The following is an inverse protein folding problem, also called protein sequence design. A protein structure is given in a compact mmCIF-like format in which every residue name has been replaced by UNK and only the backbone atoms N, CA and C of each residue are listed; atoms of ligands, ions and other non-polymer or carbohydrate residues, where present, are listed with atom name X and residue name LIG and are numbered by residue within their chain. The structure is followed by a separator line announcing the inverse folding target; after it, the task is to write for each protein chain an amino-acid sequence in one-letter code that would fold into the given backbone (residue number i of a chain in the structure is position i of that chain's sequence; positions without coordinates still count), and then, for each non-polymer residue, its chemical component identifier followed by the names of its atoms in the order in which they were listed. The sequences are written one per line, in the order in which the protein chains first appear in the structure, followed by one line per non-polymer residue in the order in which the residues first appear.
data_IF_173609788682
#
_entry.id   IF_173609788682
#
_cell.length_a   1.000
_cell.length_b   1.000
_cell.length_c   1.000
_cell.angle_alpha   90.00
_cell.angle_beta   90.00
_cell.angle_gamma   90.00
#
_symmetry.space_group_name_H-M   'P 1'
#
loop_
_entity.id
_entity.type
_entity.pdbx_description
1 polymer ?
#
# COMPACT_ATOMS: atom_id res chain seq x y z
N UNK A 1 8.49 -5.37 11.17
CA UNK A 1 9.87 -5.83 10.85
C UNK A 1 9.67 -5.88 9.43
N UNK A 2 10.23 -5.30 8.42
CA UNK A 2 10.65 -5.22 7.00
C UNK A 2 10.72 -6.54 6.41
N UNK A 3 10.20 -7.47 5.75
CA UNK A 3 10.26 -8.74 4.96
C UNK A 3 10.43 -8.45 3.86
N UNK A 4 11.37 -8.95 2.97
CA UNK A 4 11.74 -9.00 1.52
C UNK A 4 12.04 -9.49 0.43
N UNK A 5 12.43 -9.53 -0.53
CA UNK A 5 13.03 -10.84 -0.99
C UNK A 5 14.10 -9.54 -1.94
N UNK A 6 14.78 -9.43 -2.03
CA UNK A 6 15.59 -8.80 -2.44
C UNK A 6 15.61 -6.93 -2.18
N UNK A 7 16.41 -6.18 -3.10
CA UNK A 7 16.28 -4.76 -3.09
C UNK A 7 17.55 -4.05 -3.76
N UNK A 8 16.86 -2.63 -4.05
CA UNK A 8 17.19 -2.06 -5.01
C UNK A 8 18.53 -1.46 -4.31
N UNK A 9 19.83 -1.06 -4.60
CA UNK A 9 21.12 -0.56 -4.08
C UNK A 9 21.03 0.49 -2.88
N UNK A 10 19.92 1.18 -3.65
CA UNK A 10 19.34 2.74 -2.43
C UNK A 10 18.31 1.60 -1.58
N UNK A 11 17.81 0.71 -1.63
CA UNK A 11 17.40 0.42 -0.29
C UNK A 11 18.57 -0.61 0.52
N UNK A 12 19.38 -1.37 -0.01
CA UNK A 12 20.41 -1.97 0.71
C UNK A 12 21.26 -0.99 1.72
N UNK A 13 21.69 0.00 1.24
CA UNK A 13 21.78 1.68 1.69
C UNK A 13 21.04 2.25 2.91
N UNK A 14 19.96 2.07 2.61
CA UNK A 14 18.69 2.84 3.67
C UNK A 14 18.62 2.18 5.12
N UNK A 15 18.88 0.29 4.57
CA UNK A 15 18.36 -0.75 6.01
C UNK A 15 19.18 -0.43 7.04
N UNK A 16 20.49 -0.56 6.82
CA UNK A 16 21.45 -0.20 8.00
C UNK A 16 21.58 0.75 8.96
N UNK A 17 21.28 1.90 7.54
CA UNK A 17 21.62 3.62 8.13
C UNK A 17 20.03 3.87 8.93
N UNK A 18 18.88 3.72 8.53
CA UNK A 18 17.79 3.44 9.09
C UNK A 18 17.32 2.61 10.42
N UNK A 19 18.05 1.69 10.54
CA UNK A 19 18.52 0.56 11.83
C UNK A 19 17.02 -0.45 11.50
N UNK A 20 16.55 -0.47 10.07
CA UNK A 20 15.77 -0.77 10.29
C UNK A 20 15.70 -2.65 10.62
N UNK A 21 14.81 -3.50 11.05
CA UNK A 21 15.22 -4.67 11.52
C UNK A 21 14.19 -5.52 10.24
N UNK A 22 15.13 -6.34 9.59
CA UNK A 22 14.40 -6.89 7.81
C UNK A 22 14.73 -8.51 8.10
N UNK A 23 14.11 -9.00 7.14
CA UNK A 23 14.27 -10.39 6.95
C UNK A 23 14.15 -10.34 5.25
N UNK A 24 15.35 -10.76 4.71
CA UNK A 24 15.43 -10.32 3.27
C UNK A 24 15.76 -12.13 2.69
N UNK A 25 15.23 -12.57 1.58
CA UNK A 25 15.60 -13.96 1.50
C UNK A 25 16.50 -14.02 0.64
N UNK A 26 17.10 -12.95 0.37
CA UNK A 26 18.76 -13.28 -0.24
C UNK A 26 19.52 -14.05 0.48
N UNK A 27 19.38 -13.50 1.81
CA UNK A 27 20.16 -13.67 3.03
C UNK A 27 19.80 -14.52 3.82
N UNK A 28 18.58 -14.72 4.35
CA UNK A 28 17.91 -15.40 5.17
C UNK A 28 16.42 -16.52 4.42
N UNK A 29 17.09 -16.96 3.69
CA UNK A 29 16.41 -18.18 3.19
C UNK A 29 15.89 -18.98 3.51
N UNK A 30 16.33 -19.48 4.66
CA UNK A 30 15.60 -20.19 5.71
C UNK A 30 13.92 -19.76 6.26
N UNK A 31 13.91 -18.22 6.37
CA UNK A 31 12.71 -17.70 6.85
C UNK A 31 11.69 -17.85 5.64
N UNK A 32 11.69 -18.09 4.27
CA UNK A 32 11.31 -18.52 3.16
C UNK A 32 10.96 -19.72 2.56
N UNK A 33 10.90 -20.19 1.66
CA UNK A 33 10.16 -21.42 0.41
C UNK A 33 9.87 -20.86 -0.83
N UNK A 34 9.96 -21.77 -1.59
CA UNK A 34 9.47 -21.76 -3.15
C UNK A 34 8.78 -22.46 -3.46
N UNK A 35 7.66 -22.26 -4.34
CA UNK A 35 6.82 -23.27 -4.69
C UNK A 35 7.34 -24.46 -5.44
N UNK A 36 8.24 -23.75 -6.27
CA UNK A 36 8.86 -24.60 -7.48
C UNK A 36 9.92 -24.35 -7.69
N UNK A 37 11.11 -25.89 -7.81
CA UNK A 37 12.30 -25.69 -7.93
C UNK A 37 13.03 -25.13 -8.86
N UNK A 38 12.07 -24.76 -10.22
CA UNK A 38 12.70 -24.01 -10.96
C UNK A 38 13.26 -22.60 -11.42
N UNK A 39 14.32 -22.53 -11.45
CA UNK A 39 15.55 -21.81 -11.46
C UNK A 39 15.16 -20.01 -12.18
N UNK A 40 14.16 -20.66 -12.87
CA UNK A 40 13.59 -19.33 -14.06
C UNK A 40 12.03 -18.67 -13.52
N UNK A 41 12.00 -19.49 -12.78
CA UNK A 41 11.05 -18.69 -12.01
C UNK A 41 11.24 -17.84 -10.41
N UNK A 42 10.83 -16.72 -11.21
CA UNK A 42 11.80 -15.53 -9.81
C UNK A 42 9.95 -15.03 -9.07
N UNK A 43 8.98 -15.84 -9.22
CA UNK A 43 7.50 -14.90 -9.21
C UNK A 43 6.97 -16.15 -8.03
N UNK A 44 7.59 -17.02 -6.96
CA UNK A 44 7.20 -18.27 -6.59
C UNK A 44 7.97 -18.35 -5.03
N UNK A 45 8.76 -17.35 -4.49
CA UNK A 45 9.31 -17.10 -3.13
C UNK A 45 7.61 -16.51 -2.36
N UNK A 46 7.59 -17.49 -0.85
CA UNK A 46 6.73 -17.32 0.41
C UNK A 46 7.38 -17.24 1.24
N UNK A 47 6.80 -16.39 2.12
CA UNK A 47 7.19 -16.78 3.37
C UNK A 47 5.71 -17.11 4.40
N UNK A 48 5.75 -17.57 5.63
CA UNK A 48 4.68 -17.60 6.49
C UNK A 48 4.24 -16.90 7.92
N UNK A 49 3.59 -16.91 8.41
CA UNK A 49 3.63 -16.01 9.97
C UNK A 49 5.08 -16.63 10.95
N UNK A 50 4.95 -17.77 10.92
CA UNK A 50 5.33 -18.91 12.33
C UNK A 50 6.73 -18.62 11.53
N UNK A 51 6.68 -18.66 9.98
CA UNK A 51 8.49 -18.60 9.54
C UNK A 51 8.97 -17.29 10.25
N UNK A 52 8.43 -16.04 9.77
CA UNK A 52 8.80 -14.96 10.65
C UNK A 52 9.04 -14.41 11.83
N UNK A 53 8.15 -14.87 12.79
CA UNK A 53 7.80 -15.11 13.84
C UNK A 53 8.79 -15.93 14.80
N UNK A 54 9.46 -17.13 14.15
CA UNK A 54 10.56 -17.99 14.34
C UNK A 54 11.64 -17.25 13.86
N UNK A 55 11.94 -16.28 12.86
CA UNK A 55 12.88 -15.54 12.49
C UNK A 55 13.12 -14.24 13.50
N UNK A 56 11.94 -13.24 13.66
CA UNK A 56 12.31 -12.69 14.91
C UNK A 56 13.31 -12.96 16.36
N UNK A 57 12.32 -14.23 16.53
CA UNK A 57 12.71 -14.82 18.15
C UNK A 57 14.36 -15.16 17.78
N UNK A 58 14.58 -15.90 16.85
CA UNK A 58 15.80 -16.11 16.06
C UNK A 58 16.87 -15.35 16.87
N UNK A 59 16.69 -14.00 15.61
CA UNK A 59 17.29 -12.65 16.12
C UNK A 59 17.43 -11.71 17.01
N UNK A 60 15.90 -11.85 18.08
CA UNK A 60 15.94 -11.28 19.41
C UNK A 60 15.47 -10.11 18.75
N UNK A 61 14.78 -9.87 17.21
CA UNK A 61 14.31 -8.43 16.93
C UNK A 61 13.06 -8.41 17.78
N UNK A 62 12.85 -6.94 17.43
CA UNK A 62 11.93 -6.33 18.55
C UNK A 62 10.32 -6.50 18.44
N UNK A 63 9.30 -7.04 19.39
CA UNK A 63 8.05 -7.21 18.99
C UNK A 63 7.24 -6.28 19.31
N UNK A 64 7.52 -4.89 20.17
CA UNK A 64 6.73 -3.88 20.00
C UNK A 64 7.03 -2.73 18.93
N UNK A 65 5.87 -1.92 18.62
CA UNK A 65 6.29 -0.71 17.54
C UNK A 65 7.41 0.67 18.27
N UNK A 66 7.86 1.38 17.10
CA UNK A 66 8.26 2.62 17.96
C UNK A 66 7.27 3.49 18.06
N UNK A 67 6.67 3.58 17.21
CA UNK A 67 5.56 4.55 16.56
C UNK A 67 3.90 4.01 17.24
N UNK A 68 3.21 4.87 17.61
CA UNK A 68 1.92 4.73 17.43
C UNK A 68 1.06 4.24 16.15
N UNK A 69 0.26 3.23 15.81
CA UNK A 69 -0.54 3.39 14.96
C UNK A 69 -0.93 4.64 13.95
N UNK A 70 -0.65 4.21 12.60
CA UNK A 70 -0.96 5.93 12.32
C UNK A 70 -2.38 6.27 11.37
N UNK A 71 -3.53 5.77 11.83
CA UNK A 71 -4.85 5.77 11.89
C UNK A 71 -5.89 5.70 13.00
N UNK A 72 -6.70 7.09 12.41
CA UNK A 72 -7.94 6.66 13.54
C UNK A 72 -9.19 6.38 13.18
N UNK A 73 -10.24 5.52 13.69
CA UNK A 73 -11.01 5.10 12.97
C UNK A 73 -12.21 5.27 13.83
N UNK A 74 -13.53 5.60 12.91
CA UNK A 74 -15.00 5.57 13.68
C UNK A 74 -15.45 4.32 14.61
N UNK A 75 -16.09 4.23 15.72
CA UNK A 75 -16.87 3.62 16.37
C UNK A 75 -18.20 3.08 15.50
N UNK A 76 -18.25 3.84 14.41
CA UNK A 76 -19.56 2.94 13.67
C UNK A 76 -19.07 3.50 12.73
N UNK A 77 -19.45 2.85 11.66
CA UNK A 77 -19.43 2.76 9.89
C UNK A 77 -20.45 4.64 10.00
N UNK A 78 -19.31 5.08 9.49
CA UNK A 78 -19.81 6.58 8.61
C UNK A 78 -19.40 6.85 7.12
N UNK A 79 -20.48 7.11 6.28
CA UNK A 79 -20.64 7.94 5.22
C UNK A 79 -20.28 9.06 5.17
N UNK A 80 -19.01 9.70 4.48
CA UNK A 80 -18.72 11.27 4.36
C UNK A 80 -19.11 11.94 4.01
N UNK A 81 -20.01 13.12 4.50
CA UNK A 81 -20.88 13.90 3.71
C UNK A 81 -20.20 14.76 2.99
N UNK A 82 -21.17 15.41 2.39
CA UNK A 82 -20.38 15.93 0.77
C UNK A 82 -19.62 15.35 0.15
N UNK A 83 -19.43 14.21 0.26
CA UNK A 83 -18.85 13.55 -0.98
C UNK A 83 -19.49 13.25 -2.32
N UNK A 84 -18.15 12.78 -3.22
CA UNK A 84 -19.12 12.61 -4.60
C UNK A 84 -19.03 10.91 -4.58
N UNK A 85 -19.82 10.87 -5.63
CA UNK A 85 -20.40 9.18 -5.98
C UNK A 85 -19.00 8.38 -6.04
N UNK A 86 -19.02 7.37 -5.26
CA UNK A 86 -17.31 6.81 -5.50
C UNK A 86 -17.87 4.96 -5.87
N UNK A 87 -18.70 4.33 -6.54
CA UNK A 87 -18.77 3.09 -6.23
C UNK A 87 -18.45 2.21 -7.26
N UNK A 88 -17.91 2.92 -8.81
CA UNK A 88 -16.96 1.92 -9.82
C UNK A 88 -16.05 2.80 -9.59
N UNK A 89 -14.73 2.30 -9.38
CA UNK A 89 -13.08 2.98 -9.53
C UNK A 89 -12.21 2.20 -10.11
N UNK A 90 -11.67 2.81 -11.07
CA UNK A 90 -10.67 2.38 -12.40
C UNK A 90 -9.05 3.55 -11.67
N UNK A 91 -8.23 2.52 -11.57
CA UNK A 91 -7.10 3.18 -11.07
C UNK A 91 -5.84 2.88 -12.25
N UNK A 92 -4.91 3.99 -12.80
CA UNK A 92 -4.43 3.58 -13.49
C UNK A 92 -2.70 4.38 -13.18
N UNK A 93 -2.05 3.07 -13.16
CA UNK A 93 -0.46 3.99 -12.47
C UNK A 93 0.35 4.45 -13.74
N UNK A 94 -0.21 4.14 -14.78
CA UNK A 94 0.35 5.15 -15.69
C UNK A 94 -0.37 5.24 -17.27
N UNK A 95 -0.14 5.88 -18.25
CA UNK A 95 -0.79 6.57 -18.89
C UNK A 95 -0.57 5.45 -20.56
N UNK A 96 0.90 4.61 -20.55
CA UNK A 96 1.33 3.81 -21.64
C UNK A 96 0.06 2.23 -21.31
N UNK A 97 0.25 2.13 -23.03
CA UNK A 97 -0.38 0.99 -23.05
C UNK A 97 0.03 -0.77 -22.75
N UNK A 98 -0.98 -0.96 -21.91
CA UNK A 98 -0.69 -2.32 -21.12
C UNK A 98 0.07 -1.66 -19.67
N UNK A 99 0.08 -0.60 -19.09
CA UNK A 99 0.18 -0.35 -17.70
C UNK A 99 -1.01 -1.19 -17.18
N UNK A 100 -0.58 -1.62 -15.81
CA UNK A 100 -0.74 -1.86 -14.80
C UNK A 100 -1.77 -1.22 -14.31
N UNK A 101 -3.00 -1.45 -13.93
CA UNK A 101 -4.37 -1.11 -13.18
C UNK A 101 -4.87 -2.20 -12.50
N UNK A 102 -5.93 -1.21 -10.96
CA UNK A 102 -6.68 -2.00 -10.28
C UNK A 102 -7.96 -1.32 -10.41
N UNK A 103 -9.03 -2.15 -10.05
CA UNK A 103 -9.96 -1.24 -10.04
C UNK A 103 -10.91 -1.64 -8.90
N UNK A 104 -11.98 -0.55 -8.14
CA UNK A 104 -12.71 -1.26 -7.08
C UNK A 104 -14.78 -0.75 -7.33
N UNK A 105 -15.34 -1.96 -7.12
CA UNK A 105 -16.47 -1.82 -7.11
C UNK A 105 -17.33 -1.75 -5.96
N UNK A 106 -18.07 -1.17 -5.63
CA UNK A 106 -18.57 -0.51 -3.91
C UNK A 106 -20.00 -1.75 -4.13
N UNK A 107 -19.94 -2.40 -2.88
CA UNK A 107 -21.04 -3.48 -2.49
C UNK A 107 -21.82 -2.71 -1.53
N UNK A 108 -23.42 -2.18 -1.56
CA UNK A 108 -24.23 -1.58 -0.37
C UNK A 108 -24.17 -2.28 0.39
N UNK A 109 -24.86 -3.47 -0.21
CA UNK A 109 -25.24 -4.36 1.33
C UNK A 109 -23.90 -5.20 2.14
N UNK A 110 -22.70 -5.05 1.52
CA UNK A 110 -21.63 -5.25 2.65
C UNK A 110 -20.89 -4.42 3.13
N UNK A 111 -21.19 -2.66 2.38
CA UNK A 111 -20.49 -1.70 2.81
C UNK A 111 -19.03 -2.08 2.60
N UNK A 112 -18.06 -2.83 1.31
CA UNK A 112 -17.18 -3.16 1.25
C UNK A 112 -16.87 -2.87 -0.64
N UNK A 113 -15.95 -2.60 -0.68
CA UNK A 113 -15.25 -2.87 -2.24
C UNK A 113 -14.50 -3.95 -2.62
N UNK A 114 -15.32 -4.65 -3.62
CA UNK A 114 -14.74 -5.49 -4.49
C UNK A 114 -13.57 -5.26 -5.28
N UNK A 115 -12.03 -5.71 -5.11
CA UNK A 115 -10.93 -5.32 -5.92
C UNK A 115 -10.57 -6.59 -6.78
N UNK A 116 -10.60 -5.53 -8.06
CA UNK A 116 -9.92 -5.75 -9.39
C UNK A 116 -8.83 -5.89 -9.93
N UNK A 117 -7.65 -6.76 -10.56
CA UNK A 117 -6.63 -6.40 -10.73
C UNK A 117 -6.54 -6.50 -12.58
N UNK A 118 -6.34 -5.64 -13.08
CA UNK A 118 -5.97 -5.91 -14.98
C UNK A 118 -7.21 -5.93 -15.59
N UNK A 119 -8.74 -6.34 -14.79
CA UNK A 119 -9.41 -6.51 -15.13
C UNK A 119 -10.31 -7.62 -14.80
N UNK A 120 -9.63 -8.36 -14.11
CA UNK A 120 -10.75 -9.53 -13.36
C UNK A 120 -10.37 -9.65 -11.38
N UNK A 121 -11.22 -9.89 -11.23
CA UNK A 121 -11.26 -9.93 -9.79
C UNK A 121 -9.91 -10.26 -9.30
N UNK A 122 -9.63 -10.01 -7.97
CA UNK A 122 -8.02 -9.96 -7.47
C UNK A 122 -8.58 -11.04 -6.24
N UNK A 123 -8.02 -12.58 -6.96
CA UNK A 123 -7.93 -13.98 -5.81
C UNK A 123 -7.07 -14.10 -5.13
N UNK A 124 -7.41 -14.22 -3.62
CA UNK A 124 -6.31 -14.73 -2.48
C UNK A 124 -5.99 -16.29 -3.32
N UNK A 125 -5.03 -16.29 -2.70
CA UNK A 125 -5.04 -17.88 -3.80
C UNK A 125 -5.20 -19.18 -1.86
N UNK A 126 -4.84 -18.37 -1.19
CA UNK A 126 -4.88 -19.83 0.28
C UNK A 126 -7.00 -19.62 0.11
N UNK A 127 -7.75 -18.68 0.37
CA UNK A 127 -8.66 -18.88 0.35
C UNK A 127 -9.62 -18.76 -0.58
N UNK A 128 -9.19 -18.34 -1.96
CA UNK A 128 -10.08 -18.73 -2.77
C UNK A 128 -10.86 -17.40 -2.73
N UNK A 129 -11.17 -16.32 -2.39
CA UNK A 129 -12.02 -15.14 -1.78
C UNK A 129 -11.48 -14.13 -2.38
N UNK A 130 -12.16 -13.31 -2.97
CA UNK A 130 -11.69 -12.01 -3.60
C UNK A 130 -11.05 -11.10 -2.51
N UNK A 131 -10.45 -10.26 -2.88
CA UNK A 131 -9.99 -9.16 -2.30
C UNK A 131 -10.77 -8.38 -1.86
N UNK A 132 -11.39 -7.62 -0.35
CA UNK A 132 -11.94 -6.43 -0.54
C UNK A 132 -11.31 -5.41 0.26
N UNK A 133 -12.04 -4.34 0.23
CA UNK A 133 -11.42 -3.63 1.01
C UNK A 133 -12.82 -2.33 1.74
N UNK A 134 -12.40 -1.61 2.91
CA UNK A 134 -13.42 -0.93 3.25
C UNK A 134 -12.84 0.47 3.03
N UNK A 135 -11.27 0.85 2.94
CA UNK A 135 -11.26 2.03 3.05
C UNK A 135 -10.16 1.97 1.73
N UNK A 136 -10.47 3.28 0.79
CA UNK A 136 -9.02 3.26 0.09
C UNK A 136 -8.72 4.26 0.07
N UNK A 137 -7.30 4.91 0.05
CA UNK A 137 -6.80 5.68 0.08
C UNK A 137 -6.11 6.45 -1.32
N UNK A 138 -6.52 7.08 -2.44
CA UNK A 138 -5.63 7.18 -3.40
C UNK A 138 -4.39 8.61 -3.07
N UNK A 139 -3.12 8.73 -3.48
CA UNK A 139 -2.42 9.54 -3.10
C UNK A 139 -1.90 10.07 -4.39
N UNK A 140 -2.01 11.29 -4.47
CA UNK A 140 -1.09 12.15 -5.71
C UNK A 140 0.55 12.38 -5.38
N UNK A 141 1.72 11.84 -6.00
CA UNK A 141 2.89 11.67 -5.72
C UNK A 141 4.42 11.56 -6.88
N UNK A 142 4.93 12.77 -6.98
CA UNK A 142 5.97 12.88 -8.16
C UNK A 142 6.68 11.48 -8.15
N UNK A 143 7.14 10.44 -8.97
CA UNK A 143 7.87 9.63 -9.62
C UNK A 143 9.10 9.73 -10.53
N UNK A 144 9.91 11.07 -9.96
CA UNK A 144 10.91 11.12 -10.98
C UNK A 144 12.22 9.97 -11.01
N UNK A 145 12.70 10.01 -12.09
CA UNK A 145 13.93 9.21 -12.05
C UNK A 145 15.11 9.87 -11.49
N UNK A 146 15.56 8.30 -10.54
CA UNK A 146 16.78 8.91 -9.81
C UNK A 146 17.83 9.44 -10.64
N UNK A 147 18.07 10.97 -10.23
CA UNK A 147 19.39 11.56 -10.64
C UNK A 147 20.45 10.84 -10.77
N UNK A 148 21.39 10.59 -12.04
CA UNK A 148 22.15 9.49 -12.45
C UNK A 148 22.27 7.76 -12.06
N UNK A 149 20.82 7.82 -11.96
CA UNK A 149 20.98 6.20 -12.02
C UNK A 149 20.82 5.88 -13.27
N UNK A 150 21.90 5.16 -13.79
CA UNK A 150 21.84 4.24 -15.03
C UNK A 150 20.97 3.26 -15.45
N UNK A 151 19.67 2.77 -14.54
CA UNK A 151 18.83 1.71 -14.86
C UNK A 151 17.59 2.33 -14.80
N UNK A 152 17.79 3.43 -14.99
CA UNK A 152 16.19 4.38 -15.26
C UNK A 152 15.08 4.01 -13.84
N UNK A 153 15.86 3.91 -12.52
CA UNK A 153 14.89 3.67 -11.22
C UNK A 153 14.24 5.00 -10.56
N UNK A 154 13.48 4.88 -10.17
CA UNK A 154 12.34 6.09 -9.57
C UNK A 154 12.18 6.42 -8.16
N UNK A 155 12.56 7.34 -7.85
CA UNK A 155 11.96 8.16 -7.32
C UNK A 155 10.63 8.08 -6.43
N UNK A 156 10.04 7.83 -5.12
CA UNK A 156 8.90 8.71 -4.46
C UNK A 156 9.33 9.58 -4.03
N UNK A 157 8.60 11.08 -4.47
CA UNK A 157 8.65 12.03 -3.23
C UNK A 157 7.56 12.18 -2.82
N UNK A 158 7.96 11.57 -1.10
CA UNK A 158 7.31 10.77 -0.38
C UNK A 158 7.33 12.04 1.08
N UNK A 159 8.01 13.08 0.64
CA UNK A 159 8.51 14.00 1.91
C UNK A 159 8.42 15.36 1.31
N UNK A 160 6.95 15.73 2.52
CA UNK A 160 6.70 16.99 1.99
C UNK A 160 4.82 16.62 2.49
N UNK A 161 4.16 17.41 1.29
CA UNK A 161 2.92 17.23 1.24
C UNK A 161 2.26 17.81 -0.24
N UNK A 162 0.87 16.38 -0.41
CA UNK A 162 0.13 16.76 -1.47
C UNK A 162 -1.19 16.21 -1.19
N UNK A 163 -1.67 16.10 -2.37
CA UNK A 163 -3.52 16.25 -2.86
C UNK A 163 -3.77 14.57 -2.94
N UNK A 164 -4.68 14.18 -2.05
CA UNK A 164 -5.33 12.55 -2.38
C UNK A 164 -6.72 12.82 -2.15
N UNK A 165 -7.63 11.33 -2.57
CA UNK A 165 -8.87 10.93 -2.12
C UNK A 165 -9.04 10.21 -1.27
N UNK A 166 -9.79 10.28 -0.27
CA UNK A 166 -10.33 8.89 0.72
C UNK A 166 -11.80 8.90 0.34
N UNK A 167 -11.95 7.41 0.25
CA UNK A 167 -13.08 6.60 -0.78
C UNK A 167 -13.50 5.70 0.01
N UNK A 168 -15.02 5.68 0.91
CA UNK A 168 -15.20 4.54 1.51
C UNK A 168 -17.05 4.46 1.42
N UNK A 169 -18.08 3.65 1.35
CA UNK A 169 -19.37 3.64 1.45
C UNK A 169 -19.69 4.41 0.40
N UNK A 170 -19.33 3.90 -0.91
CA UNK A 170 -19.75 4.56 -1.89
C UNK A 170 -19.57 6.07 -2.44
N UNK A 171 -19.00 7.11 -1.12
CA UNK A 171 -18.31 7.97 -1.55
C UNK A 171 -16.76 8.34 -1.60
N UNK A 172 -16.63 9.04 -2.35
CA UNK A 172 -15.25 10.07 -2.09
C UNK A 172 -15.23 11.45 -1.64
N UNK A 173 -14.01 11.79 -0.90
CA UNK A 173 -14.15 13.41 -0.49
C UNK A 173 -12.51 13.53 -0.51
N UNK A 174 -11.99 14.94 -1.23
CA UNK A 174 -10.60 15.00 -0.93
C UNK A 174 -9.80 15.49 -0.22
N UNK A 175 -8.66 14.76 0.28
CA UNK A 175 -7.84 14.53 1.19
C UNK A 175 -6.58 15.44 0.85
N UNK A 176 -5.43 15.79 2.06
CA UNK A 176 -4.37 16.17 2.19
C UNK A 176 -3.44 14.96 2.70
N UNK A 177 -2.42 14.59 2.68
CA UNK A 177 -1.03 14.23 2.89
C UNK A 177 0.13 14.35 3.80
N UNK A 178 0.57 14.49 4.37
CA UNK A 178 2.10 15.35 4.43
C UNK A 178 2.64 14.24 5.14
N UNK A 179 4.22 14.51 5.02
CA UNK A 179 5.28 13.59 5.85
C UNK A 179 6.28 14.33 5.71
N UNK A 180 7.04 14.27 7.06
CA UNK A 180 8.06 15.58 7.43
C UNK A 180 9.51 15.00 7.22
N UNK A 181 9.55 13.83 7.28
CA UNK A 181 10.96 13.24 7.20
C UNK A 181 10.91 11.78 7.05
N UNK A 182 12.21 11.01 6.23
CA UNK A 182 12.45 8.94 5.88
C UNK A 182 11.29 8.71 6.91
N UNK A 183 11.41 8.83 7.83
CA UNK A 183 11.00 7.99 9.17
C UNK A 183 10.26 8.47 10.10
N UNK A 184 9.45 9.56 9.68
CA UNK A 184 8.49 9.99 10.20
C UNK A 184 7.00 9.23 9.67
N UNK A 185 5.99 9.69 10.35
CA UNK A 185 4.53 8.79 9.63
C UNK A 185 4.30 9.58 8.50
N UNK A 186 3.72 9.15 7.32
CA UNK A 186 2.47 10.04 7.18
C UNK A 186 1.05 10.55 7.52
N UNK A 187 0.58 11.64 7.77
CA UNK A 187 -0.31 11.72 8.30
C UNK A 187 -1.49 12.45 7.09
N UNK A 188 -2.80 12.51 7.52
CA UNK A 188 -3.98 12.72 6.50
C UNK A 188 -5.16 13.46 7.10
N UNK A 189 -5.18 14.37 6.47
CA UNK A 189 -6.29 15.81 6.93
C UNK A 189 -7.35 15.34 5.74
N UNK A 190 -8.66 15.82 6.17
CA UNK A 190 -9.54 16.10 5.08
C UNK A 190 -9.34 17.88 4.72
N UNK A 191 -10.01 18.46 4.35
CA UNK A 191 -9.95 19.51 3.65
C UNK A 191 -9.64 21.15 4.84
N UNK A 192 -10.84 20.74 5.20
CA UNK A 192 -10.66 21.16 6.41
C UNK A 192 -9.67 21.42 7.56
N UNK A 193 -8.90 20.33 7.59
CA UNK A 193 -7.78 20.45 8.12
C UNK A 193 -7.43 19.43 9.18
N UNK A 194 -8.91 19.15 9.54
CA UNK A 194 -8.90 17.55 10.46
C UNK A 194 -7.93 16.64 10.16
N UNK A 195 -7.91 15.50 11.25
CA UNK A 195 -7.47 14.60 11.14
C UNK A 195 -8.16 13.26 10.66
N UNK A 196 -7.66 13.22 8.92
CA UNK A 196 -8.87 12.45 8.52
C UNK A 196 -8.99 10.76 9.73
N UNK A 197 -10.31 10.43 9.52
CA UNK A 197 -10.28 8.97 10.45
C UNK A 197 -10.82 8.20 9.49
N UNK A 198 -11.18 7.36 9.91
CA UNK A 198 -11.63 6.06 8.71
C UNK A 198 -12.77 5.28 9.37
N UNK A 199 -13.16 4.40 8.32
CA UNK A 199 -13.95 3.27 8.94
C UNK A 199 -13.34 2.07 9.26
N UNK A 200 -13.44 0.83 10.25
CA UNK A 200 -12.53 0.62 10.82
C UNK A 200 -12.41 -0.98 9.43
N UNK A 201 -11.79 -1.23 9.37
CA UNK A 201 -11.42 -2.60 8.08
C UNK A 201 -10.09 -2.04 7.50
N UNK A 202 -9.90 -2.63 6.29
CA UNK A 202 -9.34 -2.95 5.79
C UNK A 202 -8.66 -1.44 4.96
N UNK A 203 -7.38 -1.71 4.71
CA UNK A 203 -7.32 0.08 3.83
C UNK A 203 -6.44 -0.19 2.72
N UNK A 204 -7.21 0.24 1.24
CA UNK A 204 -5.71 -0.05 0.51
C UNK A 204 -5.42 1.58 0.18
N UNK A 205 -4.11 1.67 -0.02
CA UNK A 205 -3.28 2.88 -0.21
C UNK A 205 -2.53 2.85 -1.92
N UNK A 206 -3.47 3.37 -2.93
CA UNK A 206 -3.04 3.96 -4.26
C UNK A 206 -1.84 4.67 -4.58
N UNK A 207 -0.78 4.99 -5.11
CA UNK A 207 -0.22 5.92 -5.37
C UNK A 207 -0.15 6.34 -6.71
N UNK A 208 -0.50 6.77 -6.61
CA UNK A 208 -0.69 7.76 -8.62
C UNK A 208 0.15 8.66 -8.70
N UNK A 209 0.65 9.98 -9.60
CA UNK A 209 1.41 10.32 -10.43
C UNK A 209 0.66 11.76 -10.58
N UNK A 210 -0.77 11.18 -10.51
CA UNK A 210 -2.24 12.10 -11.07
C UNK A 210 -3.01 11.57 -10.27
N UNK A 211 -4.42 12.28 -9.51
CA UNK A 211 -5.33 12.14 -9.48
C UNK A 211 -6.27 12.29 -10.80
N UNK A 212 -6.24 12.54 -11.53
CA UNK A 212 -6.57 11.99 -13.06
C UNK A 212 -6.47 10.68 -13.25
N UNK A 213 -5.88 9.79 -12.71
CA UNK A 213 -5.57 8.45 -13.11
C UNK A 213 -6.71 7.39 -12.44
N UNK A 214 -6.70 8.13 -11.81
CA UNK A 214 -8.27 7.55 -10.97
C UNK A 214 -9.60 7.95 -11.08
N UNK A 215 -10.21 7.34 -12.32
CA UNK A 215 -11.56 7.54 -12.79
C UNK A 215 -12.01 6.49 -11.64
N UNK A 216 -13.39 7.63 -10.94
CA UNK A 216 -14.83 7.63 -10.01
C UNK A 216 -15.71 7.54 -10.56
N UNK A 217 -16.74 6.79 -10.32
CA UNK A 217 -18.41 7.10 -10.90
C UNK A 217 -18.62 6.66 -9.32
#
# INVERSE_FOLDING_TARGET
IYTHAGGSTYAYKDIPKLKIQNIDYQVHGSAFWDLTTDVRNWQDSYTSKERIVKFISDKKYRTEPKRTFPFKYYDQFTVPEGGTQAEDISIKFDKSKGSSNCGFVYNPETYLYDRFRMGKPHMERNTNEQAKTTNIIVLKMSSPVIKGDTYGRRNLLNIGSGEGLYITGGKSIPIKWSKTARDAQTEYTTDDGKPLVLNRGQTWIEIVQKLEYATIK
#
